data_IF_058561629315
#
_entry.id   IF_058561629315
#
_cell.length_a   1.000
_cell.length_b   1.000
_cell.length_c   1.000
_cell.angle_alpha   90.00
_cell.angle_beta   90.00
_cell.angle_gamma   90.00
#
_symmetry.space_group_name_H-M   'P 1'
#
loop_
_entity.id
_entity.type
_entity.pdbx_description
1 polymer ?
#
# COMPACT_ATOMS: atom_id res chain seq x y z
N UNK A 1 -9.62 2.20 3.75
CA UNK A 1 -9.27 1.68 5.33
C UNK A 1 -7.74 1.84 6.11
N UNK A 2 -6.90 1.50 5.09
CA UNK A 2 -5.38 1.77 5.67
C UNK A 2 -4.54 3.38 5.96
N UNK A 3 -5.62 4.74 5.84
CA UNK A 3 -5.24 5.89 6.43
C UNK A 3 -6.04 5.90 7.88
N UNK A 4 -7.25 4.96 7.93
CA UNK A 4 -7.78 4.71 9.23
C UNK A 4 -6.74 4.24 10.49
N UNK A 5 -6.11 3.41 9.83
CA UNK A 5 -5.52 2.39 11.04
C UNK A 5 -3.84 3.60 11.07
N UNK A 6 -3.85 4.04 10.02
CA UNK A 6 -2.96 5.29 10.85
C UNK A 6 -3.05 6.64 11.02
N UNK A 7 -4.59 7.17 10.90
CA UNK A 7 -4.54 8.05 11.80
C UNK A 7 -5.52 7.83 13.02
N UNK A 8 -6.30 6.98 13.10
CA UNK A 8 -7.26 6.58 14.21
C UNK A 8 -8.51 7.35 14.20
N UNK A 9 -9.16 8.01 13.50
CA UNK A 9 -9.65 9.50 13.17
C UNK A 9 -11.44 9.03 13.53
N UNK A 10 -11.70 7.83 13.44
CA UNK A 10 -12.90 7.74 13.62
C UNK A 10 -12.67 6.28 14.72
N UNK A 11 -12.89 6.35 15.56
CA UNK A 11 -12.77 4.88 16.50
C UNK A 11 -13.60 3.88 16.45
N UNK A 12 -15.18 3.56 16.34
CA UNK A 12 -15.82 2.83 15.07
C UNK A 12 -14.62 1.73 14.09
N UNK A 13 -14.81 3.06 13.17
CA UNK A 13 -14.38 2.46 12.06
C UNK A 13 -12.72 2.25 12.25
N UNK A 14 -11.93 2.82 12.62
CA UNK A 14 -10.16 2.18 13.57
C UNK A 14 -10.43 0.42 13.37
N UNK A 15 -11.43 0.36 14.43
CA UNK A 15 -11.32 -0.64 15.16
C UNK A 15 -11.63 -1.74 14.37
N UNK A 16 -12.58 -1.41 13.38
CA UNK A 16 -12.96 -2.49 12.36
C UNK A 16 -11.47 -2.66 11.14
N UNK A 17 -10.83 -1.64 11.03
CA UNK A 17 -9.71 -1.57 9.93
C UNK A 17 -8.82 -2.48 10.52
N UNK A 18 -8.22 -1.89 11.76
CA UNK A 18 -7.08 -2.46 12.41
C UNK A 18 -7.72 -4.13 12.28
N UNK A 19 -8.82 -4.62 13.07
CA UNK A 19 -8.86 -6.00 13.17
C UNK A 19 -8.70 -6.85 11.62
N UNK A 20 -9.62 -5.88 10.73
CA UNK A 20 -9.61 -6.54 9.12
C UNK A 20 -7.80 -6.49 8.92
N UNK A 21 -6.65 -5.66 9.16
CA UNK A 21 -5.34 -5.56 8.64
C UNK A 21 -4.70 -6.58 9.32
N UNK A 22 -5.08 -6.55 11.03
CA UNK A 22 -4.41 -7.84 11.90
C UNK A 22 -4.69 -9.46 11.11
N UNK A 23 -5.92 -9.31 10.52
CA UNK A 23 -6.02 -10.48 9.86
C UNK A 23 -5.27 -10.92 9.01
N UNK A 24 -5.37 -10.19 8.14
CA UNK A 24 -4.82 -10.33 6.49
C UNK A 24 -3.19 -10.47 7.09
N UNK A 25 -2.16 -9.95 7.73
CA UNK A 25 -0.94 -9.39 8.16
C UNK A 25 -0.38 -10.78 8.54
N UNK A 26 -1.49 -11.67 9.88
CA UNK A 26 -1.02 -13.00 10.03
C UNK A 26 -1.64 -14.27 9.45
N UNK A 27 -1.98 -13.95 8.39
CA UNK A 27 -2.93 -14.74 7.21
C UNK A 27 -1.59 -14.98 6.08
N UNK A 28 -2.38 -14.71 4.78
CA UNK A 28 -1.83 -14.47 3.55
C UNK A 28 -1.12 -13.14 3.43
N UNK A 29 -0.93 -11.98 3.92
CA UNK A 29 -0.39 -10.91 3.92
C UNK A 29 -1.14 -9.60 3.24
N UNK A 30 -0.63 -8.51 3.46
CA UNK A 30 -1.39 -7.45 2.69
C UNK A 30 -0.34 -6.41 1.75
N UNK A 31 -0.71 -6.97 0.45
CA UNK A 31 -0.34 -6.22 -0.64
C UNK A 31 -0.64 -4.72 -0.73
N UNK A 32 0.09 -3.81 -0.83
CA UNK A 32 -0.01 -2.22 -0.89
C UNK A 32 0.60 -2.03 -2.20
N UNK A 33 -0.33 -1.29 -3.44
CA UNK A 33 0.65 -0.60 -4.42
C UNK A 33 0.80 0.37 -4.19
N UNK A 34 1.52 0.79 -4.70
CA UNK A 34 2.54 1.75 -5.10
C UNK A 34 1.75 3.23 -5.31
N UNK A 35 0.17 2.72 -5.94
CA UNK A 35 -0.85 3.94 -6.13
C UNK A 35 -1.35 4.11 -4.72
N UNK A 36 -1.51 3.14 -4.15
CA UNK A 36 -2.35 3.30 -2.60
C UNK A 36 -1.23 4.13 -1.29
N UNK A 37 0.22 3.80 -1.62
CA UNK A 37 1.10 4.27 -0.91
C UNK A 37 1.22 6.52 -1.48
N UNK A 38 1.08 5.93 -2.90
CA UNK A 38 0.82 7.58 -3.18
C UNK A 38 -0.36 8.47 -3.14
N UNK A 39 -1.21 7.85 -2.83
CA UNK A 39 -2.62 8.35 -1.83
C UNK A 39 -2.66 8.17 -0.97
N UNK A 40 -2.39 7.39 -0.19
CA UNK A 40 -2.15 7.66 1.51
C UNK A 40 -1.64 8.66 1.82
N UNK A 41 -0.23 8.88 0.74
CA UNK A 41 0.84 10.22 1.30
C UNK A 41 -0.32 11.08 1.59
N UNK A 42 -0.53 11.52 0.04
CA UNK A 42 -1.43 12.46 -0.38
C UNK A 42 -2.81 12.80 0.64
N UNK A 43 -3.27 12.11 0.79
CA UNK A 43 -4.35 12.01 1.70
C UNK A 43 -4.23 12.79 3.16
N UNK A 44 -2.69 12.03 3.98
CA UNK A 44 -2.62 12.57 5.13
C UNK A 44 -2.02 14.04 5.12
N UNK A 45 -1.22 14.31 3.99
CA UNK A 45 -0.50 15.96 3.82
C UNK A 45 -1.79 16.68 3.70
N UNK A 46 -2.97 16.89 2.60
CA UNK A 46 -3.55 17.09 2.45
C UNK A 46 -5.11 17.37 3.29
N UNK A 47 -5.52 16.10 3.61
CA UNK A 47 -6.20 15.96 4.68
C UNK A 47 -6.36 16.23 5.94
N UNK A 48 -5.13 15.19 6.22
CA UNK A 48 -5.03 15.18 7.80
C UNK A 48 -3.97 16.79 8.39
N UNK A 49 -2.76 17.22 7.45
CA UNK A 49 -2.21 18.60 8.00
C UNK A 49 -0.73 17.56 7.90
N UNK A 50 -0.40 16.32 8.12
CA UNK A 50 0.88 15.65 8.49
C UNK A 50 1.60 16.48 7.97
N UNK A 51 2.62 16.98 8.68
CA UNK A 51 4.37 17.03 8.23
C UNK A 51 4.83 16.20 7.43
N UNK A 52 5.61 16.40 6.48
CA UNK A 52 6.52 14.84 5.40
C UNK A 52 6.84 14.08 6.26
N UNK A 53 7.80 15.25 7.39
CA UNK A 53 8.38 14.13 8.72
C UNK A 53 7.28 12.81 9.16
N UNK A 54 6.19 13.39 9.36
CA UNK A 54 5.42 12.52 10.28
C UNK A 54 4.97 11.77 9.24
N UNK A 55 4.38 12.12 7.88
CA UNK A 55 4.02 11.38 6.67
C UNK A 55 5.19 10.35 6.60
N UNK A 56 6.32 10.10 6.45
CA UNK A 56 7.24 9.56 6.24
C UNK A 56 7.39 8.74 7.29
N UNK A 57 7.76 8.87 8.09
CA UNK A 57 7.95 8.10 9.46
C UNK A 57 6.60 6.43 9.36
N UNK A 58 5.43 7.46 8.98
CA UNK A 58 4.38 6.57 9.33
C UNK A 58 3.97 5.62 8.19
N UNK A 59 4.32 6.37 6.63
CA UNK A 59 4.63 5.00 5.46
C UNK A 59 5.43 4.16 5.78
N UNK A 60 6.87 4.66 6.18
CA UNK A 60 8.40 4.02 6.45
C UNK A 60 7.83 2.61 7.38
N UNK A 61 7.12 3.09 8.61
CA UNK A 61 6.33 2.09 9.41
C UNK A 61 5.47 0.75 8.78
N UNK A 62 4.58 1.89 7.87
CA UNK A 62 3.77 0.67 7.24
C UNK A 62 4.71 -0.48 6.37
N UNK A 63 5.27 0.35 5.13
CA UNK A 63 6.07 -0.47 4.45
C UNK A 63 6.56 -1.75 5.04
N UNK A 64 7.56 -1.70 6.56
CA UNK A 64 8.27 -2.33 7.43
C UNK A 64 7.35 -3.61 8.18
N UNK A 65 6.20 -3.27 7.91
CA UNK A 65 4.79 -4.28 9.25
C UNK A 65 5.07 -5.57 8.33
N UNK A 66 5.33 -6.58 9.73
CA UNK A 66 5.36 -8.05 9.22
C UNK A 66 4.26 -8.51 8.66
N UNK A 67 4.05 -8.79 7.45
CA UNK A 67 3.32 -9.50 6.52
C UNK A 67 2.44 -8.05 5.61
N UNK A 68 2.88 -7.00 5.64
CA UNK A 68 3.13 -6.02 4.40
C UNK A 68 3.77 -6.58 3.14
N UNK A 69 3.61 -5.99 1.98
CA UNK A 69 4.21 -6.17 1.17
C UNK A 69 3.57 -5.29 -0.07
N UNK A 70 5.04 -4.89 -0.63
CA UNK A 70 4.65 -3.43 -1.54
C UNK A 70 5.38 -4.19 -3.17
N UNK A 71 5.00 -3.28 -4.12
CA UNK A 71 5.70 -3.56 -5.27
C UNK A 71 7.17 -3.46 -5.29
N UNK A 72 7.92 -4.55 -6.20
CA UNK A 72 9.67 -4.52 -6.34
C UNK A 72 9.43 -3.65 -7.43
N UNK A 73 10.62 -2.50 -7.32
CA UNK A 73 10.63 -1.78 -8.43
C UNK A 73 11.19 -2.37 -9.47
N UNK A 74 11.95 -3.51 -9.46
CA UNK A 74 12.81 -4.48 -10.54
C UNK A 74 11.85 -5.08 -11.39
N UNK A 75 10.54 -5.46 -10.91
CA UNK A 75 9.57 -6.22 -11.82
C UNK A 75 9.17 -5.03 -12.85
N UNK A 76 9.20 -4.04 -12.43
CA UNK A 76 7.99 -3.16 -13.85
C UNK A 76 9.23 -3.03 -15.02
N UNK A 77 10.49 -3.45 -14.93
CA UNK A 77 11.84 -3.04 -15.75
C UNK A 77 11.53 -4.13 -16.53
N UNK A 78 11.59 -5.60 -15.69
CA UNK A 78 10.99 -6.70 -16.89
C UNK A 78 9.77 -7.37 -17.26
N UNK A 79 8.64 -6.01 -17.01
CA UNK A 79 7.57 -6.12 -18.31
C UNK A 79 7.68 -5.26 -18.93
N UNK A 80 9.01 -5.13 -19.85
CA UNK A 80 9.38 -4.75 -21.20
C UNK A 80 8.36 -5.84 -21.67
N UNK A 81 7.74 -5.39 -22.79
CA UNK A 81 6.99 -6.05 -24.19
C UNK A 81 7.40 -7.40 -24.04
N UNK A 82 6.41 -8.05 -23.51
CA UNK A 82 6.43 -9.10 -23.89
C UNK A 82 6.13 -9.47 -25.47
N UNK A 83 7.08 -10.55 -25.80
CA UNK A 83 7.03 -11.14 -26.92
C UNK A 83 5.47 -11.54 -27.77
N UNK A 84 5.70 -10.13 -29.10
CA UNK A 84 4.81 -10.32 -29.62
C UNK A 84 5.01 -11.78 -30.85
N UNK A 85 4.91 -12.84 -30.12
CA UNK A 85 4.49 -13.71 -31.19
C UNK A 85 3.02 -13.64 -31.80
N UNK A 86 3.77 -13.04 -33.10
CA UNK A 86 2.81 -13.51 -34.22
C UNK A 86 2.94 -14.17 -34.45
N UNK A 87 2.41 -15.81 -34.11
CA UNK A 87 2.27 -16.91 -34.71
C UNK A 87 2.03 -16.74 -36.30
N UNK A 88 3.00 -17.02 -36.53
CA UNK A 88 2.36 -17.50 -38.70
C UNK A 88 1.09 -18.43 -38.79
N UNK A 89 0.41 -17.95 -39.22
CA UNK A 89 -0.89 -18.50 -39.83
C UNK A 89 -0.38 -18.76 -41.26
N UNK A 90 -1.05 -19.57 -42.07
CA UNK A 90 -0.64 -20.58 -43.45
C UNK A 90 -0.84 -19.37 -44.32
#
# INVERSE_FOLDING_TARGET
>A
MLVRVLTGDHPKETQSAERAFLRHTKGGGVFVPDLVLAEISWVLTSAYGWSRAVTHRSMDRLIHTRGVSVADHERVSEIGPEATSRSRFP
#
